data_IF_004215683102
#
_entry.id   IF_004215683102
#
_cell.length_a   1.000
_cell.length_b   1.000
_cell.length_c   1.000
_cell.angle_alpha   90.00
_cell.angle_beta   90.00
_cell.angle_gamma   90.00
#
_symmetry.space_group_name_H-M   'P 1'
#
loop_
_entity.id
_entity.type
_entity.pdbx_description
1 polymer ?
#
# COMPACT_ATOMS: atom_id res chain seq x y z
N UNK A 1 -5.53 -8.27 -80.19
CA UNK A 1 -5.81 -6.41 -79.79
C UNK A 1 -5.72 -6.40 -78.09
N UNK A 2 -4.57 -5.52 -78.41
CA UNK A 2 -4.68 -4.68 -76.63
C UNK A 2 -4.60 -4.86 -75.55
N UNK A 3 -3.64 -5.43 -74.73
CA UNK A 3 -2.30 -4.08 -74.18
C UNK A 3 -3.19 -3.09 -73.02
N UNK A 4 -2.39 -3.16 -72.24
CA UNK A 4 -1.15 -2.36 -71.44
C UNK A 4 -2.00 -1.66 -70.12
N UNK A 5 -1.16 -2.08 -69.00
CA UNK A 5 -1.83 -0.89 -68.08
C UNK A 5 -1.43 -1.50 -66.73
N UNK A 6 -0.09 -2.21 -66.16
CA UNK A 6 0.18 -2.32 -64.72
C UNK A 6 1.64 -2.48 -64.64
N UNK A 7 2.37 -1.09 -64.40
CA UNK A 7 3.78 -1.16 -64.04
C UNK A 7 3.90 0.95 -63.67
N UNK A 8 2.99 1.18 -63.26
CA UNK A 8 3.05 2.81 -62.01
C UNK A 8 2.86 2.67 -60.63
N UNK A 9 2.72 1.47 -59.93
CA UNK A 9 1.91 1.22 -59.01
C UNK A 9 3.70 1.17 -57.44
N UNK A 10 4.38 0.53 -57.80
CA UNK A 10 5.64 -0.08 -56.86
C UNK A 10 6.93 0.76 -56.76
N UNK A 11 7.30 2.03 -57.62
CA UNK A 11 8.31 2.97 -56.92
C UNK A 11 7.99 3.95 -56.29
N UNK A 12 7.02 4.03 -55.60
CA UNK A 12 6.98 5.15 -54.62
C UNK A 12 7.02 4.83 -53.23
N UNK A 13 6.57 3.74 -53.24
CA UNK A 13 6.60 2.88 -51.20
C UNK A 13 7.98 2.66 -51.22
N UNK A 14 8.88 2.54 -52.14
CA UNK A 14 10.60 1.94 -51.67
C UNK A 14 11.24 3.27 -51.33
N UNK A 15 11.06 4.83 -52.02
CA UNK A 15 11.67 5.65 -51.69
C UNK A 15 11.02 6.08 -50.42
N UNK A 16 9.98 6.20 -49.43
CA UNK A 16 9.65 6.89 -49.01
C UNK A 16 9.84 6.26 -47.46
N UNK A 17 10.41 4.72 -47.19
CA UNK A 17 10.85 3.79 -46.27
C UNK A 17 12.07 4.18 -46.51
N UNK A 18 13.05 4.38 -47.97
CA UNK A 18 14.33 4.70 -47.42
C UNK A 18 14.82 6.18 -46.71
N UNK A 19 13.79 7.01 -47.43
CA UNK A 19 14.32 8.84 -46.62
C UNK A 19 13.80 8.40 -45.13
N UNK A 20 12.87 7.48 -44.46
CA UNK A 20 12.75 7.40 -43.29
C UNK A 20 14.15 6.85 -42.41
N UNK A 21 14.32 5.50 -43.04
CA UNK A 21 15.49 4.88 -42.27
C UNK A 21 17.03 6.23 -42.49
N UNK A 22 17.02 6.73 -44.03
CA UNK A 22 18.30 7.16 -44.11
C UNK A 22 17.98 8.69 -42.80
N UNK A 23 17.06 9.23 -42.04
CA UNK A 23 16.78 9.78 -41.11
C UNK A 23 17.20 9.88 -39.84
N UNK A 24 16.84 8.29 -39.77
CA UNK A 24 17.31 7.84 -38.33
C UNK A 24 18.24 7.52 -37.86
N UNK A 25 19.27 7.09 -39.31
CA UNK A 25 21.04 7.24 -38.84
C UNK A 25 21.52 8.28 -38.89
N UNK A 26 21.03 9.44 -39.32
CA UNK A 26 21.81 11.03 -38.87
C UNK A 26 21.40 11.54 -37.84
N UNK A 27 20.63 11.19 -36.86
CA UNK A 27 20.85 12.18 -35.58
C UNK A 27 20.24 11.13 -35.05
N UNK A 28 21.40 10.70 -33.77
CA UNK A 28 21.74 9.90 -32.31
C UNK A 28 20.77 10.79 -31.32
N UNK A 29 20.49 11.95 -31.39
CA UNK A 29 19.50 12.69 -30.24
C UNK A 29 17.99 12.56 -30.57
N UNK A 30 17.67 12.40 -32.04
CA UNK A 30 16.78 12.08 -32.31
C UNK A 30 16.12 11.06 -31.98
N UNK A 31 16.83 9.58 -31.82
CA UNK A 31 15.70 8.27 -31.58
C UNK A 31 15.98 8.24 -30.29
N UNK A 32 17.20 9.09 -28.97
CA UNK A 32 17.20 9.07 -27.98
C UNK A 32 15.42 9.71 -27.38
N UNK A 33 15.62 10.70 -27.81
CA UNK A 33 14.26 11.94 -27.82
C UNK A 33 12.72 10.96 -27.66
N UNK A 34 12.51 10.39 -29.26
CA UNK A 34 11.35 9.58 -29.68
C UNK A 34 11.14 8.18 -28.65
N UNK A 35 12.84 7.57 -28.18
CA UNK A 35 12.82 6.46 -26.68
C UNK A 35 12.42 6.99 -25.99
N UNK A 36 12.37 8.33 -25.24
CA UNK A 36 12.50 8.91 -23.90
C UNK A 36 10.53 9.17 -24.59
N UNK A 37 10.18 9.45 -25.48
CA UNK A 37 8.63 10.18 -25.62
C UNK A 37 7.62 8.98 -25.88
N UNK A 38 8.28 7.68 -26.34
CA UNK A 38 7.76 6.59 -26.67
C UNK A 38 7.57 6.02 -24.88
N UNK A 39 8.56 6.03 -24.01
CA UNK A 39 8.66 5.81 -22.97
C UNK A 39 8.01 6.62 -21.85
N UNK A 40 7.80 7.65 -21.78
CA UNK A 40 6.74 8.62 -21.12
C UNK A 40 5.55 8.20 -21.62
N UNK A 41 5.35 8.14 -23.17
CA UNK A 41 3.56 7.73 -23.62
C UNK A 41 3.28 6.55 -23.07
N UNK A 42 3.87 5.12 -22.77
CA UNK A 42 4.13 4.03 -22.42
C UNK A 42 3.51 4.29 -20.82
N UNK A 43 4.23 4.79 -20.23
CA UNK A 43 4.61 5.27 -18.90
C UNK A 43 2.89 6.26 -18.06
N UNK A 44 2.45 7.22 -19.44
CA UNK A 44 1.43 8.07 -18.94
C UNK A 44 0.15 6.94 -19.38
N UNK A 45 0.43 5.55 -20.50
CA UNK A 45 -1.19 4.69 -20.53
C UNK A 45 -0.82 4.01 -19.05
N UNK A 46 -0.14 3.48 -18.96
CA UNK A 46 0.01 2.98 -17.53
C UNK A 46 -0.23 3.52 -16.05
N UNK A 47 -0.09 4.75 -15.88
CA UNK A 47 -0.91 5.70 -15.16
C UNK A 47 -2.34 5.51 -15.12
N UNK A 48 -3.02 5.82 -16.46
CA UNK A 48 -4.25 5.40 -16.87
C UNK A 48 -5.28 4.65 -16.56
N UNK A 49 -4.19 3.16 -15.80
CA UNK A 49 -4.89 2.31 -15.68
C UNK A 49 -4.30 1.96 -14.13
N UNK A 50 -4.28 2.82 -13.40
CA UNK A 50 -3.58 2.64 -12.11
C UNK A 50 -4.73 3.01 -11.26
N UNK A 51 -4.99 2.58 -10.15
CA UNK A 51 -5.35 3.17 -8.72
C UNK A 51 -5.38 3.95 -8.49
N UNK A 52 -5.41 5.31 -8.05
CA UNK A 52 -5.09 6.12 -8.17
C UNK A 52 -4.14 6.65 -6.80
N UNK A 53 -3.93 6.03 -5.90
CA UNK A 53 -2.58 6.06 -4.92
C UNK A 53 -1.33 5.58 -5.53
N UNK A 54 -1.45 5.23 -6.88
CA UNK A 54 -0.15 4.93 -7.51
C UNK A 54 0.30 5.82 -8.27
N UNK A 55 -0.31 6.86 -8.79
CA UNK A 55 -0.12 8.57 -9.12
C UNK A 55 1.19 8.94 -8.01
N UNK A 56 0.35 8.75 -6.86
CA UNK A 56 1.42 9.76 -5.82
C UNK A 56 2.82 9.33 -5.66
N UNK A 57 2.95 7.88 -5.87
CA UNK A 57 4.12 7.48 -5.70
C UNK A 57 4.77 7.51 -7.11
N UNK A 58 4.54 7.81 -8.32
CA UNK A 58 5.47 7.92 -9.79
C UNK A 58 5.64 9.25 -9.85
N UNK A 59 5.04 10.52 -9.04
CA UNK A 59 5.32 11.48 -9.33
C UNK A 59 6.46 12.34 -8.39
N UNK A 60 6.12 11.35 -7.15
CA UNK A 60 7.29 11.51 -6.39
C UNK A 60 8.80 11.04 -7.15
N UNK A 61 8.33 9.95 -7.31
CA UNK A 61 9.65 9.28 -8.46
C UNK A 61 10.39 10.03 -9.59
N UNK A 62 9.39 10.63 -9.66
CA UNK A 62 9.66 11.68 -11.10
C UNK A 62 10.82 12.72 -10.66
N UNK A 63 9.84 13.76 -9.80
CA UNK A 63 10.29 14.37 -9.07
C UNK A 63 12.01 14.60 -8.52
N UNK A 64 12.41 13.37 -8.28
CA UNK A 64 13.54 12.54 -7.50
C UNK A 64 14.58 12.35 -8.55
N UNK A 65 13.98 12.09 -10.00
CA UNK A 65 15.03 12.04 -10.83
C UNK A 65 15.24 13.32 -11.63
N UNK A 66 14.92 14.70 -11.29
CA UNK A 66 15.03 15.60 -11.88
C UNK A 66 15.92 16.59 -10.94
N UNK A 67 16.28 15.93 -9.98
CA UNK A 67 17.17 16.82 -8.94
C UNK A 67 18.37 16.18 -8.73
N UNK A 68 18.49 14.90 -9.41
CA UNK A 68 20.21 14.42 -9.36
C UNK A 68 21.09 15.10 -10.80
N UNK A 69 20.80 16.14 -11.18
CA UNK A 69 21.91 16.86 -12.50
C UNK A 69 22.51 17.96 -12.44
N UNK A 70 22.67 18.32 -10.98
CA UNK A 70 23.61 19.69 -10.46
C UNK A 70 24.99 19.12 -10.31
N UNK A 71 26.10 19.30 -10.74
CA UNK A 71 27.54 19.07 -10.64
C UNK A 71 27.99 19.09 -8.95
N UNK A 72 28.10 18.43 -8.55
CA UNK A 72 29.21 18.26 -7.27
C UNK A 72 30.08 19.09 -7.38
N UNK A 73 30.57 19.81 -7.41
CA UNK A 73 31.80 20.80 -7.16
C UNK A 73 32.98 20.21 -6.14
N UNK A 74 34.06 19.26 -6.33
CA UNK A 74 34.81 17.98 -5.55
C UNK A 74 35.60 19.53 -4.00
N UNK A 75 35.31 19.86 -2.96
CA UNK A 75 36.13 20.45 -2.03
C UNK A 75 36.14 19.18 -0.69
N UNK A 76 37.60 18.58 -0.73
CA UNK A 76 37.65 17.74 0.65
C UNK A 76 37.48 18.07 1.41
N UNK A 77 37.89 17.55 2.61
CA UNK A 77 37.90 17.27 3.99
C UNK A 77 38.84 17.05 4.50
N UNK A 78 39.73 18.21 5.58
CA UNK A 78 41.16 18.34 6.06
C UNK A 78 40.57 16.97 7.58
N UNK A 79 40.95 16.34 7.70
CA UNK A 79 40.86 15.77 9.00
C UNK A 79 41.42 16.20 10.20
N UNK A 80 40.09 15.67 10.98
CA UNK A 80 40.48 16.42 12.93
C UNK A 80 40.69 15.44 13.56
N UNK A 81 42.15 15.31 14.66
CA UNK A 81 42.20 14.47 15.20
C UNK A 81 41.12 13.54 16.37
N UNK A 82 41.74 12.31 17.17
CA UNK A 82 40.83 11.85 18.00
C UNK A 82 41.51 12.71 19.64
N UNK A 83 39.96 12.87 20.21
CA UNK A 83 39.62 13.06 21.28
C UNK A 83 39.28 11.88 22.41
N UNK A 84 40.41 11.58 22.77
CA UNK A 84 39.94 10.51 24.07
C UNK A 84 39.13 10.99 24.64
N UNK A 85 37.42 10.08 24.96
CA UNK A 85 37.15 10.13 26.39
C UNK A 85 37.37 8.95 27.41
N UNK A 86 36.71 9.29 28.44
CA UNK A 86 37.38 8.29 29.59
C UNK A 86 36.21 7.18 29.65
N UNK A 87 36.00 6.03 29.95
CA UNK A 87 35.47 5.45 30.28
C UNK A 87 34.85 5.49 31.96
N UNK A 88 33.68 5.78 31.88
CA UNK A 88 32.87 5.76 33.15
C UNK A 88 31.60 4.55 33.28
N UNK A 89 31.93 3.74 33.94
CA UNK A 89 31.29 2.50 34.23
C UNK A 89 29.90 2.68 34.91
N UNK A 90 28.61 1.93 34.36
CA UNK A 90 27.51 2.47 34.53
C UNK A 90 27.09 0.82 35.31
N UNK A 91 26.54 0.68 36.49
CA UNK A 91 26.31 -0.73 37.04
C UNK A 91 24.75 -0.83 36.43
N UNK A 92 24.73 -2.18 36.34
CA UNK A 92 23.33 -2.82 35.61
C UNK A 92 22.52 -2.63 36.99
N UNK A 93 20.98 -2.10 37.03
CA UNK A 93 20.24 -2.68 37.93
C UNK A 93 19.76 -3.95 37.60
N UNK A 94 19.70 -4.69 39.00
CA UNK A 94 19.09 -5.77 39.06
C UNK A 94 18.00 -6.03 38.97
N UNK A 95 16.62 -6.56 38.38
CA UNK A 95 15.02 -6.46 38.31
C UNK A 95 15.05 -7.83 39.20
N UNK A 96 14.10 -8.10 39.99
CA UNK A 96 13.35 -8.76 40.86
C UNK A 96 12.29 -9.44 40.34
N UNK A 97 12.52 -10.94 40.48
CA UNK A 97 11.58 -11.92 39.53
C UNK A 97 10.30 -11.90 40.85
N UNK A 98 9.18 -11.10 40.22
CA UNK A 98 8.31 -11.14 41.04
C UNK A 98 6.78 -11.56 39.99
N UNK A 99 6.45 -12.89 40.22
CA UNK A 99 4.82 -13.16 39.81
C UNK A 99 4.01 -12.60 40.26
N UNK A 100 3.01 -12.15 39.22
CA UNK A 100 1.43 -11.72 39.94
C UNK A 100 1.12 -11.89 38.44
N UNK A 101 0.07 -13.06 38.25
CA UNK A 101 -0.97 -13.21 37.51
C UNK A 101 -2.02 -11.95 37.94
N UNK A 102 -1.84 -11.15 37.10
CA UNK A 102 -2.87 -10.11 37.04
C UNK A 102 -3.74 -10.41 35.83
N UNK A 103 -5.11 -10.74 35.94
CA UNK A 103 -6.35 -10.58 35.39
C UNK A 103 -6.10 -9.35 34.31
N UNK A 104 -6.33 -9.68 32.84
CA UNK A 104 -6.11 -8.74 32.23
C UNK A 104 -7.48 -8.78 31.80
N UNK A 105 -7.70 -7.41 32.77
CA UNK A 105 -8.96 -6.87 32.04
C UNK A 105 -8.61 -6.08 30.29
N UNK A 106 -9.88 -6.92 29.97
CA UNK A 106 -9.58 -6.46 28.11
C UNK A 106 -9.88 -5.30 27.84
N UNK A 107 -8.76 -4.04 27.83
CA UNK A 107 -9.16 -2.99 27.52
C UNK A 107 -9.62 -3.04 26.34
N UNK A 108 -10.83 -2.32 25.68
CA UNK A 108 -11.36 -1.92 25.23
C UNK A 108 -10.82 -0.66 24.12
N UNK A 109 -9.83 -0.75 22.89
CA UNK A 109 -9.88 0.31 22.17
C UNK A 109 -10.93 1.56 22.00
N UNK A 110 -11.01 2.65 22.46
CA UNK A 110 -12.21 3.22 22.03
C UNK A 110 -11.93 3.93 20.44
N UNK A 111 -13.03 3.88 20.37
CA UNK A 111 -13.00 4.72 18.92
C UNK A 111 -13.13 6.61 19.12
N UNK A 112 -12.23 7.36 18.66
CA UNK A 112 -12.47 9.00 19.12
C UNK A 112 -13.89 9.01 18.21
N UNK A 113 -14.15 9.96 18.47
CA UNK A 113 -15.51 10.92 17.68
C UNK A 113 -15.22 11.91 16.93
N UNK A 114 -15.43 11.92 15.24
CA UNK A 114 -14.89 12.69 14.92
C UNK A 114 -15.54 14.47 15.38
N UNK A 115 -14.78 15.31 15.40
CA UNK A 115 -15.41 16.63 15.88
C UNK A 115 -16.26 17.11 14.64
N UNK A 116 -16.62 18.60 15.31
CA UNK A 116 -17.65 19.10 14.36
C UNK A 116 -16.98 20.14 13.72
N UNK A 117 -17.56 19.88 11.87
CA UNK A 117 -16.19 20.72 11.48
C UNK A 117 -16.57 21.95 11.30
N UNK A 118 -15.73 22.67 11.34
CA UNK A 118 -15.80 24.54 10.97
C UNK A 118 -16.44 25.05 10.10
N UNK A 119 -16.89 25.53 9.42
CA UNK A 119 -17.26 25.91 8.57
C UNK A 119 -16.17 26.53 7.15
N UNK A 120 -16.74 26.30 6.04
CA UNK A 120 -15.80 26.15 4.78
C UNK A 120 -15.01 27.88 4.91
N UNK A 121 -15.45 28.72 5.52
CA UNK A 121 -15.46 30.69 5.21
C UNK A 121 -14.21 30.66 6.32
N UNK A 122 -13.34 29.31 7.24
CA UNK A 122 -12.41 29.14 7.74
C UNK A 122 -11.19 29.34 6.92
N UNK A 123 -11.34 28.91 5.98
CA UNK A 123 -10.62 27.74 5.09
C UNK A 123 -10.11 28.95 4.08
N UNK A 124 -8.98 29.81 3.80
CA UNK A 124 -8.64 30.53 2.45
C UNK A 124 -9.09 30.21 1.04
N UNK A 125 -10.22 31.15 0.51
CA UNK A 125 -10.48 30.44 -0.97
C UNK A 125 -9.93 29.66 -1.80
N UNK A 126 -8.17 29.84 -1.89
CA UNK A 126 -7.23 29.41 -2.98
C UNK A 126 -7.50 27.84 -2.48
N UNK A 127 -7.33 28.06 -1.29
CA UNK A 127 -7.03 26.65 -0.29
C UNK A 127 -8.57 25.42 -0.25
N UNK A 128 -9.66 25.96 -0.67
CA UNK A 128 -10.26 25.44 -0.62
C UNK A 128 -10.90 24.15 -1.50
N UNK A 129 -10.55 22.74 -0.98
CA UNK A 129 -10.94 21.60 -1.79
C UNK A 129 -12.25 20.81 -1.77
N UNK A 130 -12.69 19.86 -2.31
CA UNK A 130 -13.89 19.51 -2.41
C UNK A 130 -13.75 17.83 -1.87
N UNK A 131 -14.21 16.80 -0.88
CA UNK A 131 -14.42 15.89 -0.81
C UNK A 131 -15.74 15.00 -1.57
N UNK A 132 -15.08 14.04 -1.93
CA UNK A 132 -16.40 13.00 -2.80
C UNK A 132 -16.66 11.57 -2.10
N UNK A 133 -17.65 11.33 -2.08
CA UNK A 133 -17.58 10.08 -0.85
C UNK A 133 -18.07 9.69 -2.71
N UNK A 134 -17.34 8.23 -1.97
CA UNK A 134 -17.80 6.76 -3.19
C UNK A 134 -17.45 5.63 -2.39
N UNK A 135 -18.51 4.76 -3.04
CA UNK A 135 -18.56 3.37 -2.82
C UNK A 135 -17.99 2.52 -4.06
N UNK A 136 -17.43 2.02 -3.55
CA UNK A 136 -16.22 1.07 -4.65
C UNK A 136 -16.15 -0.36 -4.48
N UNK A 137 -17.35 -0.90 -5.89
CA UNK A 137 -17.46 -2.42 -5.65
C UNK A 137 -17.20 -2.88 -7.68
N UNK A 138 -17.11 -4.03 -7.79
CA UNK A 138 -16.41 -4.27 -8.72
C UNK A 138 -17.43 -4.33 -10.01
N UNK A 139 -16.79 -3.96 -11.17
CA UNK A 139 -17.95 -4.34 -12.58
C UNK A 139 -17.55 -5.19 -13.01
N UNK A 140 -18.88 -5.42 -14.35
CA UNK A 140 -18.95 -6.74 -15.11
C UNK A 140 -17.56 -7.05 -16.57
N UNK A 141 -16.60 -5.88 -15.88
CA UNK A 141 -15.75 -6.26 -16.98
C UNK A 141 -14.63 -7.50 -16.50
N UNK A 142 -13.79 -8.06 -17.49
CA UNK A 142 -12.94 -9.07 -16.92
C UNK A 142 -12.00 -8.86 -16.05
N UNK A 143 -12.02 -7.27 -15.57
CA UNK A 143 -10.50 -7.60 -14.93
C UNK A 143 -11.04 -7.57 -13.32
N UNK A 144 -12.17 -8.28 -13.05
CA UNK A 144 -12.73 -8.72 -12.10
C UNK A 144 -13.09 -10.37 -12.06
N UNK A 145 -12.50 -10.98 -11.08
CA UNK A 145 -12.83 -12.38 -10.42
C UNK A 145 -13.39 -12.85 -9.34
N UNK A 146 -14.43 -12.86 -9.21
CA UNK A 146 -15.03 -13.27 -8.20
C UNK A 146 -14.54 -14.41 -7.14
N UNK A 147 -14.72 -13.99 -5.76
CA UNK A 147 -14.36 -14.94 -5.49
C UNK A 147 -15.39 -15.65 -4.41
N UNK A 148 -15.36 -16.39 -3.16
CA UNK A 148 -16.92 -17.36 -2.52
C UNK A 148 -17.35 -15.11 -1.92
N UNK A 149 -16.63 -14.54 -1.59
CA UNK A 149 -17.69 -13.52 -0.99
C UNK A 149 -16.23 -12.60 -1.45
N UNK A 150 -16.52 -11.13 -2.23
CA UNK A 150 -15.63 -10.18 -3.04
C UNK A 150 -15.29 -10.63 -3.77
N UNK A 151 -14.31 -9.62 -4.13
CA UNK A 151 -13.43 -9.87 -6.11
C UNK A 151 -12.03 -9.35 -5.71
N UNK A 152 -10.87 -9.88 -7.21
CA UNK A 152 -9.95 -9.93 -6.82
C UNK A 152 -10.17 -8.96 -8.15
N UNK A 153 -9.32 -7.44 -8.43
CA UNK A 153 -8.97 -7.00 -9.65
C UNK A 153 -7.73 -7.45 -10.06
N UNK A 154 -7.83 -7.78 -10.99
CA UNK A 154 -6.45 -8.78 -11.68
C UNK A 154 -5.93 -7.75 -12.39
N UNK A 155 -4.72 -6.77 -12.22
CA UNK A 155 -4.03 -5.68 -12.74
C UNK A 155 -2.54 -6.64 -13.38
N UNK A 156 -2.49 -7.41 -13.44
CA UNK A 156 -1.26 -8.41 -14.04
C UNK A 156 -1.49 -8.72 -15.65
N UNK A 157 -0.35 -9.24 -16.28
CA UNK A 157 -0.53 -10.34 -17.41
C UNK A 157 -0.76 -11.66 -17.70
N UNK A 158 -1.25 -12.18 -16.08
CA UNK A 158 -2.04 -13.13 -15.85
C UNK A 158 -3.25 -13.56 -16.23
N UNK A 159 -4.19 -14.57 -16.94
CA UNK A 159 -5.37 -14.94 -17.06
C UNK A 159 -6.21 -15.26 -15.93
N UNK A 160 -7.28 -14.71 -16.31
CA UNK A 160 -8.21 -15.34 -14.77
C UNK A 160 -7.95 -16.82 -14.82
N UNK A 161 -7.95 -17.39 -15.76
CA UNK A 161 -8.05 -19.02 -15.44
C UNK A 161 -6.65 -19.09 -14.76
N UNK A 162 -5.47 -18.57 -14.92
CA UNK A 162 -4.21 -18.78 -14.20
C UNK A 162 -4.13 -18.61 -12.93
N UNK A 163 -5.18 -17.27 -12.49
CA UNK A 163 -5.39 -16.81 -11.48
C UNK A 163 -6.35 -17.68 -10.49
N UNK A 164 -7.68 -18.09 -11.07
CA UNK A 164 -8.20 -19.51 -10.59
C UNK A 164 -7.34 -20.08 -10.02
N UNK A 165 -6.66 -21.03 -10.65
CA UNK A 165 -5.77 -22.22 -11.03
C UNK A 165 -4.71 -21.64 -9.55
N UNK A 166 -4.24 -21.16 -9.29
CA UNK A 166 -3.39 -20.14 -7.83
C UNK A 166 -4.60 -20.54 -6.81
N UNK A 167 -5.30 -19.83 -7.01
CA UNK A 167 -6.69 -19.90 -5.38
C UNK A 167 -7.15 -21.51 -5.13
N UNK A 168 -7.41 -22.18 -6.08
CA UNK A 168 -7.92 -23.45 -5.80
C UNK A 168 -6.49 -24.14 -5.36
N UNK A 169 -5.52 -23.74 -5.05
CA UNK A 169 -4.64 -24.42 -4.06
C UNK A 169 -4.73 -23.98 -2.29
N UNK A 170 -4.65 -24.94 -1.61
CA UNK A 170 -4.65 -24.74 -0.10
C UNK A 170 -3.72 -22.95 0.34
N UNK A 171 -4.53 -22.15 1.02
CA UNK A 171 -3.69 -21.44 1.86
C UNK A 171 -2.39 -22.11 2.28
N UNK A 172 -1.58 -21.64 2.58
CA UNK A 172 -0.25 -22.45 3.37
C UNK A 172 0.29 -21.66 4.44
N UNK A 173 -0.56 -20.70 5.08
CA UNK A 173 -0.38 -19.69 5.86
C UNK A 173 -1.19 -20.77 7.21
N UNK A 174 -0.43 -20.81 8.05
CA UNK A 174 -1.45 -21.92 9.28
C UNK A 174 -0.65 -21.02 10.21
N UNK A 175 -1.84 -20.99 11.32
CA UNK A 175 -1.04 -20.73 13.27
C UNK A 175 -0.59 -21.85 13.64
N UNK A 176 0.18 -21.92 14.59
CA UNK A 176 0.72 -22.48 15.46
C UNK A 176 -0.26 -22.46 16.72
N UNK A 177 -0.25 -23.49 17.72
CA UNK A 177 -1.43 -23.17 19.17
C UNK A 177 0.18 -23.09 19.62
N UNK A 178 0.55 -21.72 20.52
CA UNK A 178 1.69 -21.26 21.02
C UNK A 178 1.22 -19.74 21.34
N UNK A 179 2.18 -19.56 22.26
CA UNK A 179 2.27 -17.99 23.10
C UNK A 179 3.15 -16.81 21.82
N UNK A 180 3.84 -17.72 21.17
CA UNK A 180 4.74 -16.70 20.62
C UNK A 180 3.70 -15.83 19.53
N UNK A 181 4.60 -14.61 19.38
CA UNK A 181 3.76 -14.21 18.20
C UNK A 181 3.99 -14.47 16.55
N UNK A 182 2.64 -14.49 16.01
CA UNK A 182 2.60 -14.96 14.87
C UNK A 182 2.11 -14.20 13.64
N UNK A 183 1.74 -12.76 14.53
CA UNK A 183 1.13 -11.60 13.50
C UNK A 183 2.16 -10.17 13.54
N UNK A 184 2.90 -9.78 12.74
CA UNK A 184 3.60 -8.77 12.71
C UNK A 184 2.97 -7.75 11.77
N UNK A 185 2.48 -6.87 12.45
CA UNK A 185 2.10 -5.25 12.06
C UNK A 185 2.67 -3.84 12.21
N UNK A 186 3.05 -3.41 11.02
CA UNK A 186 4.08 -2.53 10.43
C UNK A 186 3.39 -1.31 9.51
N UNK A 187 4.41 -0.09 9.57
CA UNK A 187 3.86 0.85 9.28
C UNK A 187 5.08 1.71 8.42
N UNK A 188 5.10 1.20 6.84
CA UNK A 188 6.05 1.79 5.82
C UNK A 188 6.15 3.41 5.91
N UNK A 189 4.32 3.55 6.13
CA UNK A 189 4.24 5.51 5.77
C UNK A 189 3.49 5.45 7.39
N UNK A 190 4.36 5.52 8.11
CA UNK A 190 3.33 5.88 9.53
C UNK A 190 2.62 7.14 10.19
N UNK A 191 3.55 8.12 9.22
CA UNK A 191 2.85 9.18 9.43
C UNK A 191 1.40 9.63 8.66
N UNK A 192 1.02 8.59 7.75
CA UNK A 192 -0.36 9.03 7.18
C UNK A 192 -1.17 8.85 8.06
N UNK A 193 -2.05 10.44 7.91
CA UNK A 193 -3.15 10.23 8.60
C UNK A 193 -4.26 11.36 8.15
N UNK A 194 -5.85 11.62 8.14
CA UNK A 194 -6.92 11.49 8.03
C UNK A 194 -7.16 12.74 8.01
N UNK A 195 -8.69 13.19 6.94
CA UNK A 195 -9.32 14.56 7.26
C UNK A 195 -9.85 14.73 8.58
N UNK A 196 -9.24 15.56 9.36
CA UNK A 196 -10.15 15.86 10.57
C UNK A 196 -11.41 15.88 11.04
N UNK A 197 -12.43 16.26 9.70
CA UNK A 197 -13.60 16.62 9.89
C UNK A 197 -14.72 15.80 8.86
N UNK A 198 -15.77 15.08 9.27
CA UNK A 198 -16.64 14.54 8.38
C UNK A 198 -17.35 15.82 7.39
N UNK A 199 -17.28 16.03 6.57
CA UNK A 199 -17.20 17.32 5.34
C UNK A 199 -16.97 16.98 3.74
N UNK A 200 -17.82 18.01 3.32
CA UNK A 200 -17.53 17.36 1.90
C UNK A 200 -16.75 18.85 0.94
N UNK A 201 -15.63 19.27 1.83
CA UNK A 201 -14.65 20.18 1.19
C UNK A 201 -13.92 20.09 2.69
N UNK A 202 -12.17 20.13 1.92
CA UNK A 202 -10.94 20.00 2.51
C UNK A 202 -10.45 21.52 2.54
N UNK A 203 -9.29 21.37 3.50
CA UNK A 203 -8.56 22.31 3.04
C UNK A 203 -6.88 21.63 2.42
N UNK A 204 -6.71 22.32 1.29
CA UNK A 204 -5.63 21.91 0.41
C UNK A 204 -4.56 21.89 1.13
N UNK A 205 -4.18 23.00 1.87
CA UNK A 205 -2.60 23.29 2.75
C UNK A 205 -2.71 22.00 3.93
N UNK A 206 -3.75 21.47 4.37
CA UNK A 206 -3.23 20.34 4.79
C UNK A 206 -2.73 19.61 4.83
N UNK A 207 -1.99 18.48 5.08
CA UNK A 207 -0.73 17.74 4.46
C UNK A 207 -1.08 16.35 4.63
N UNK A 208 -2.43 15.99 5.62
CA UNK A 208 -2.75 14.35 5.93
C UNK A 208 -1.92 13.73 6.12
N UNK A 209 -0.82 14.26 7.39
CA UNK A 209 0.54 13.48 7.79
C UNK A 209 0.64 13.80 9.26
N UNK A 210 0.94 13.29 10.18
CA UNK A 210 1.16 13.12 11.82
C UNK A 210 2.05 12.58 12.04
N UNK A 211 2.43 12.68 13.00
CA UNK A 211 3.95 12.32 14.18
C UNK A 211 3.18 11.90 15.52
N UNK A 212 1.82 12.59 15.77
CA UNK A 212 1.13 11.33 16.91
C UNK A 212 0.19 10.65 16.34
N UNK A 213 0.86 9.43 16.90
CA UNK A 213 0.65 7.73 17.03
C UNK A 213 -1.00 7.82 17.10
N UNK A 214 -1.51 8.85 17.27
CA UNK A 214 -2.70 8.46 17.97
C UNK A 214 -3.75 9.13 17.16
N UNK A 215 -3.22 9.68 16.21
CA UNK A 215 -4.10 10.38 14.87
C UNK A 215 -3.33 9.54 13.19
N UNK A 216 -2.72 9.25 13.30
CA UNK A 216 -2.26 8.64 11.85
C UNK A 216 -2.96 6.95 11.63
N UNK A 217 -1.92 6.52 10.40
CA UNK A 217 -2.18 5.04 10.30
C UNK A 217 -1.35 3.90 11.83
N UNK A 218 -1.01 4.21 12.53
CA UNK A 218 -0.37 3.15 13.53
C UNK A 218 -1.50 3.36 14.73
N UNK A 219 -2.70 4.71 15.00
CA UNK A 219 -3.70 4.01 15.80
C UNK A 219 -4.81 2.87 14.74
N UNK A 220 -4.64 2.58 14.05
CA UNK A 220 -5.31 1.73 13.03
C UNK A 220 -4.75 0.17 13.32
N UNK A 221 -3.18 0.17 13.47
CA UNK A 221 -2.77 -1.40 13.84
C UNK A 221 -2.89 -1.59 15.30
N UNK A 222 -2.61 -0.49 16.36
CA UNK A 222 -3.04 -0.57 17.80
C UNK A 222 -4.99 -1.63 18.10
N UNK A 223 -5.83 -0.95 16.87
CA UNK A 223 -7.01 -1.83 16.65
C UNK A 223 -7.02 -3.03 16.51
N UNK A 224 -6.40 -3.20 15.05
CA UNK A 224 -6.10 -4.63 15.03
C UNK A 224 -5.51 -5.58 15.83
N UNK A 225 -4.36 -4.59 16.63
CA UNK A 225 -3.70 -5.77 17.58
C UNK A 225 -4.19 -6.02 18.18
N UNK A 226 -5.49 -4.70 18.71
CA UNK A 226 -6.11 -5.29 20.06
C UNK A 226 -7.44 -6.31 19.98
N UNK A 227 -7.88 -6.10 18.47
CA UNK A 227 -8.47 -7.32 17.83
C UNK A 227 -8.22 -8.85 17.95
N UNK A 228 -6.80 -9.08 17.33
CA UNK A 228 -6.21 -10.37 17.25
C UNK A 228 -5.72 -10.88 18.89
N UNK A 229 -5.28 -10.27 19.47
CA UNK A 229 -4.91 -10.69 21.15
C UNK A 229 -6.36 -10.60 21.93
N UNK A 230 -7.60 -10.26 21.10
CA UNK A 230 -8.64 -10.79 21.83
C UNK A 230 -9.25 -11.96 21.85
N UNK A 231 -8.76 -12.61 19.97
CA UNK A 231 -8.91 -13.70 19.93
C UNK A 231 -7.40 -14.70 19.97
N UNK A 232 -6.90 -14.44 21.06
CA UNK A 232 -5.74 -15.21 21.37
C UNK A 232 -4.49 -15.40 20.31
N UNK A 233 -4.33 -14.54 19.63
CA UNK A 233 -3.09 -14.70 18.48
C UNK A 233 -2.37 -13.36 19.04
N UNK A 234 -0.90 -14.26 18.94
CA UNK A 234 0.28 -13.15 19.93
C UNK A 234 0.45 -12.59 18.20
N UNK A 235 0.73 -10.96 18.97
CA UNK A 235 0.91 -9.98 17.87
C UNK A 235 2.46 -9.22 18.22
N UNK A 236 3.10 -8.49 17.23
CA UNK A 236 3.87 -7.82 17.38
C UNK A 236 3.33 -6.35 17.13
N UNK A 237 3.10 -5.68 17.47
CA UNK A 237 3.17 -4.01 16.45
C UNK A 237 4.12 -3.04 16.73
N UNK A 238 4.80 -3.06 15.82
CA UNK A 238 5.83 -2.19 15.28
C UNK A 238 5.67 -0.76 14.64
N UNK A 239 5.48 0.24 16.08
CA UNK A 239 4.98 1.62 15.85
C UNK A 239 6.38 2.91 15.22
N UNK A 240 7.59 2.23 14.83
CA UNK A 240 8.16 3.23 14.25
C UNK A 240 7.93 3.53 13.42
N UNK A 241 8.22 4.88 12.54
CA UNK A 241 7.87 6.15 12.13
C UNK A 241 9.01 5.87 10.91
N UNK A 242 9.07 4.75 9.91
CA UNK A 242 9.81 4.75 8.93
C UNK A 242 9.92 5.97 8.01
N UNK A 243 8.74 6.84 7.43
CA UNK A 243 8.58 7.89 6.64
C UNK A 243 8.88 8.94 7.42
N UNK A 244 9.60 9.10 8.64
CA UNK A 244 9.75 10.64 9.26
C UNK A 244 11.52 10.39 9.86
N UNK A 245 12.17 11.63 9.75
CA UNK A 245 12.07 12.58 9.32
C UNK A 245 11.67 12.78 7.65
N UNK A 246 12.18 11.80 7.10
CA UNK A 246 12.35 11.46 5.71
C UNK A 246 11.56 10.18 4.95
N UNK A 247 10.81 11.12 3.91
CA UNK A 247 9.92 10.06 3.41
C UNK A 247 10.36 8.85 2.47
N UNK A 248 11.73 9.74 1.39
CA UNK A 248 12.47 8.41 0.81
C UNK A 248 13.13 7.86 1.59
N UNK A 249 13.25 6.27 1.41
CA UNK A 249 13.55 5.34 2.25
C UNK A 249 12.90 4.75 2.98
N UNK A 250 11.66 5.17 3.03
CA UNK A 250 10.75 3.86 3.71
C UNK A 250 10.69 2.45 3.92
N UNK A 251 10.28 2.40 2.60
CA UNK A 251 10.30 0.75 1.97
C UNK A 251 11.90 -0.04 3.16
N UNK A 252 13.07 0.94 2.81
CA UNK A 252 14.17 -0.15 3.04
C UNK A 252 14.19 -0.48 4.40
N UNK A 253 13.87 1.10 5.19
CA UNK A 253 14.04 1.28 6.10
C UNK A 253 12.92 0.19 7.23
N UNK A 254 12.19 -0.24 6.92
CA UNK A 254 10.52 -1.02 7.14
C UNK A 254 10.87 -2.28 6.63
N UNK A 255 11.48 -2.51 5.78
CA UNK A 255 12.40 -3.80 5.41
C UNK A 255 13.07 -4.68 6.49
N UNK A 256 13.98 -3.60 7.05
CA UNK A 256 14.73 -3.51 7.81
C UNK A 256 14.61 -4.06 9.16
N UNK A 257 13.41 -3.37 9.60
CA UNK A 257 12.60 -3.89 10.98
C UNK A 257 12.06 -5.09 10.87
N UNK A 258 11.33 -5.20 9.57
CA UNK A 258 10.61 -6.59 9.40
C UNK A 258 11.39 -7.83 9.66
N UNK A 259 13.02 -7.31 9.17
CA UNK A 259 13.97 -8.98 8.86
C UNK A 259 14.26 -9.15 10.29
N UNK A 260 14.34 -7.95 11.23
CA UNK A 260 14.96 -8.10 12.78
C UNK A 260 13.57 -8.95 13.84
N UNK A 261 12.59 -8.45 13.05
CA UNK A 261 11.03 -9.27 13.60
C UNK A 261 10.84 -10.64 13.29
N UNK A 262 10.93 -11.02 12.07
CA UNK A 262 11.28 -12.28 11.54
C UNK A 262 12.59 -12.76 12.15
N UNK A 263 14.01 -12.67 12.41
CA UNK A 263 15.04 -13.07 12.74
C UNK A 263 14.80 -13.68 14.49
N UNK A 264 13.87 -12.38 15.17
CA UNK A 264 13.67 -12.74 16.64
C UNK A 264 12.97 -13.81 16.65
N UNK A 265 11.55 -13.56 16.25
CA UNK A 265 10.49 -14.37 16.14
C UNK A 265 10.15 -15.56 15.04
N UNK A 266 10.34 -17.00 14.48
CA UNK A 266 10.61 -17.60 13.74
C UNK A 266 9.49 -17.96 13.44
N UNK A 267 8.63 -17.49 14.84
CA UNK A 267 7.18 -17.88 14.90
C UNK A 267 6.41 -17.45 14.04
N UNK A 268 6.46 -15.91 13.30
CA UNK A 268 5.66 -15.11 12.50
C UNK A 268 5.56 -15.27 11.16
N UNK A 269 3.84 -15.59 11.21
CA UNK A 269 3.41 -15.82 9.61
C UNK A 269 3.69 -15.16 8.84
N UNK A 270 2.85 -14.11 9.25
CA UNK A 270 2.45 -12.99 8.72
C UNK A 270 2.41 -11.75 8.95
N UNK A 271 3.09 -10.47 7.88
CA UNK A 271 2.97 -9.06 7.97
C UNK A 271 2.13 -8.43 7.22
N UNK A 272 1.62 -7.60 8.01
CA UNK A 272 0.54 -6.50 7.91
C UNK A 272 1.47 -5.47 7.58
N UNK A 273 1.30 -4.65 6.47
CA UNK A 273 1.78 -3.42 6.38
C UNK A 273 0.07 -2.38 6.60
N UNK A 274 0.47 -1.40 7.23
CA UNK A 274 -0.92 -1.19 7.44
C UNK A 274 -0.12 0.87 6.95
N UNK A 275 -1.76 0.73 5.90
CA UNK A 275 -1.68 2.45 5.19
C UNK A 275 -2.74 2.94 4.94
N UNK A 276 -3.18 3.70 4.50
CA UNK A 276 -3.79 4.35 4.00
C UNK A 276 -3.98 5.05 2.40
N UNK A 277 -4.57 4.78 1.38
CA UNK A 277 -4.77 5.11 0.01
C UNK A 277 -4.55 7.15 0.72
N UNK A 278 -4.67 7.46 -1.28
CA UNK A 278 -4.30 8.91 -1.49
C UNK A 278 -5.42 9.05 -3.14
N UNK A 279 -6.59 8.99 -2.78
CA UNK A 279 -7.55 8.65 -3.93
C UNK A 279 -7.73 10.34 -4.29
N UNK A 280 -7.67 10.85 -5.69
CA UNK A 280 -8.24 12.29 -6.21
C UNK A 280 -8.71 12.06 -7.50
N UNK A 281 -9.59 13.15 -7.19
CA UNK A 281 -10.49 12.83 -8.90
C UNK A 281 -8.98 13.29 -10.07
N UNK A 282 -9.50 13.48 -11.28
CA UNK A 282 -8.58 14.18 -12.64
C UNK A 282 -8.99 15.46 -12.28
N UNK A 283 -9.96 16.20 -11.66
CA UNK A 283 -10.06 17.61 -11.18
C UNK A 283 -9.66 17.73 -9.79
N UNK A 284 -8.30 16.67 -8.95
CA UNK A 284 -7.82 17.18 -7.75
C UNK A 284 -8.99 17.17 -6.60
N UNK A 285 -9.85 16.66 -6.71
CA UNK A 285 -10.99 16.21 -5.31
C UNK A 285 -10.40 15.12 -4.48
N UNK A 286 -10.74 15.29 -3.64
CA UNK A 286 -10.41 13.78 -2.47
C UNK A 286 -11.32 13.17 -3.03
N UNK A 287 -11.13 11.60 -3.13
CA UNK A 287 -12.75 11.19 -2.99
C UNK A 287 -12.28 10.15 -2.05
N UNK A 288 -13.24 9.76 -1.08
CA UNK A 288 -13.29 9.23 0.23
C UNK A 288 -14.61 8.13 -0.19
N UNK A 289 -13.55 6.91 -0.23
CA UNK A 289 -14.16 5.59 -0.17
C UNK A 289 -15.31 5.43 1.14
N UNK A 290 -16.06 5.37 1.01
CA UNK A 290 -17.11 4.82 1.83
C UNK A 290 -18.04 3.69 1.90
N UNK A 291 -18.66 2.95 2.71
CA UNK A 291 -19.95 2.05 2.75
C UNK A 291 -20.42 2.13 4.60
N UNK A 292 -21.90 2.08 4.39
CA UNK A 292 -22.65 1.51 5.48
C UNK A 292 -22.65 0.19 5.73
N UNK A 293 -21.89 0.38 6.97
CA UNK A 293 -21.54 -1.30 7.45
C UNK A 293 -22.23 -1.09 9.12
N UNK A 294 -23.34 -1.85 9.18
CA UNK A 294 -24.34 -2.03 10.96
C UNK A 294 -24.61 -0.95 11.23
N UNK A 295 -25.07 0.24 10.20
CA UNK A 295 -25.89 1.37 9.99
C UNK A 295 -24.84 2.69 10.43
N UNK A 296 -23.80 2.11 10.29
CA UNK A 296 -22.35 3.57 10.63
C UNK A 296 -22.00 3.70 8.96
N UNK A 297 -21.36 5.03 9.30
CA UNK A 297 -20.42 5.37 8.05
C UNK A 297 -18.83 4.63 8.31
N UNK A 298 -18.36 3.84 7.65
CA UNK A 298 -16.90 3.07 7.36
C UNK A 298 -16.17 3.33 6.58
N UNK A 299 -14.78 3.68 6.28
CA UNK A 299 -14.21 3.26 5.24
C UNK A 299 -13.57 2.16 4.56
N UNK A 300 -13.91 2.11 3.09
CA UNK A 300 -13.61 1.05 2.69
C UNK A 300 -12.26 0.29 2.42
N UNK A 301 -11.72 -0.59 2.68
CA UNK A 301 -10.77 -1.43 2.89
C UNK A 301 -10.03 -2.03 1.81
N UNK A 302 -8.95 -1.92 1.36
CA UNK A 302 -8.27 -2.07 0.23
C UNK A 302 -7.32 -3.39 0.50
N UNK A 303 -7.58 -4.72 0.28
CA UNK A 303 -6.03 -5.27 0.75
C UNK A 303 -5.48 -5.16 -0.89
N UNK A 304 -3.93 -4.86 -1.04
CA UNK A 304 -2.79 -5.02 -2.16
C UNK A 304 -2.27 -6.41 -2.31
N UNK A 305 -2.35 -7.49 -3.29
CA UNK A 305 -1.35 -8.70 -3.14
C UNK A 305 -0.63 -7.96 -4.21
N UNK A 306 0.91 -8.53 -3.78
CA UNK A 306 1.76 -7.91 -4.90
C UNK A 306 1.83 -9.21 -5.97
N UNK A 307 2.20 -9.10 -6.81
CA UNK A 307 2.60 -9.91 -7.89
C UNK A 307 4.22 -10.16 -8.56
N UNK A 308 4.72 -11.32 -8.40
CA UNK A 308 6.31 -11.05 -9.69
C UNK A 308 5.75 -10.85 -11.11
N UNK A 309 6.72 -9.64 -11.47
CA UNK A 309 6.49 -9.85 -13.29
C UNK A 309 8.14 -10.68 -13.53
N UNK A 310 8.53 -10.90 -12.66
CA UNK A 310 10.23 -12.29 -13.35
C UNK A 310 11.12 -11.36 -12.76
N UNK A 311 11.56 -10.22 -12.30
CA UNK A 311 12.54 -9.07 -12.18
C UNK A 311 12.13 -8.87 -10.65
N UNK A 312 11.34 -8.77 -9.71
CA UNK A 312 11.37 -8.57 -8.68
C UNK A 312 11.95 -8.98 -7.08
N UNK A 313 12.08 -10.38 -7.81
CA UNK A 313 12.26 -11.59 -7.01
C UNK A 313 11.26 -11.44 -5.60
N UNK A 314 9.69 -11.96 -5.89
CA UNK A 314 9.11 -12.27 -4.94
C UNK A 314 8.45 -13.77 -5.06
N UNK A 315 9.14 -14.68 -4.48
CA UNK A 315 9.35 -15.80 -4.64
C UNK A 315 7.71 -16.56 -4.42
N UNK A 316 7.16 -16.26 -3.09
CA UNK A 316 6.10 -16.85 -2.29
C UNK A 316 4.73 -15.77 -2.61
N UNK A 317 4.58 -14.82 -3.74
CA UNK A 317 3.51 -13.97 -3.86
C UNK A 317 2.38 -14.49 -4.47
N UNK A 318 2.33 -15.82 -4.75
CA UNK A 318 1.07 -16.61 -4.71
C UNK A 318 0.69 -17.11 -3.69
N UNK A 319 1.28 -17.15 -2.63
CA UNK A 319 0.69 -17.67 -1.27
C UNK A 319 0.31 -16.47 -0.34
N UNK A 320 0.71 -14.81 -1.15
CA UNK A 320 -0.03 -13.55 -0.25
C UNK A 320 -0.84 -13.47 -1.38
N UNK A 321 -1.30 -13.84 -2.28
CA UNK A 321 -2.36 -13.76 -3.06
C UNK A 321 -3.60 -14.88 -2.60
N UNK A 322 -3.24 -15.83 -1.77
CA UNK A 322 -4.27 -16.95 -1.27
C UNK A 322 -4.40 -16.39 -0.07
N UNK A 323 -3.78 -15.60 0.60
CA UNK A 323 -4.24 -15.41 1.80
C UNK A 323 -4.59 -13.75 1.97
N UNK A 324 -4.57 -13.02 1.17
CA UNK A 324 -5.51 -11.78 0.58
C UNK A 324 -6.53 -12.63 -0.06
N UNK A 325 -6.88 -13.12 -0.38
CA UNK A 325 -8.28 -14.23 -1.13
C UNK A 325 -9.32 -14.11 -0.11
N UNK A 326 -8.86 -15.46 1.07
CA UNK A 326 -9.16 -15.34 1.62
C UNK A 326 -10.00 -14.81 3.08
N UNK A 327 -9.03 -13.67 3.56
CA UNK A 327 -8.92 -12.55 4.15
C UNK A 327 -10.15 -11.68 3.94
N UNK A 328 -10.30 -11.47 2.04
CA UNK A 328 -11.34 -10.66 1.49
C UNK A 328 -12.58 -11.45 1.67
N UNK A 329 -12.58 -12.64 1.38
CA UNK A 329 -13.92 -13.28 1.75
C UNK A 329 -14.29 -13.72 2.94
N UNK A 330 -13.54 -13.48 3.94
CA UNK A 330 -14.41 -13.25 5.64
C UNK A 330 -14.68 -12.02 5.61
N UNK A 331 -13.95 -11.22 5.01
CA UNK A 331 -14.42 -9.96 5.76
C UNK A 331 -15.73 -8.88 4.89
N UNK A 332 -16.07 -9.84 3.68
CA UNK A 332 -16.77 -9.81 3.03
C UNK A 332 -18.31 -10.60 3.31
N UNK A 333 -17.83 -11.82 3.75
CA UNK A 333 -19.18 -12.47 4.66
C UNK A 333 -19.37 -12.07 5.63
N UNK A 334 -18.70 -11.25 6.83
CA UNK A 334 -19.26 -10.99 7.92
C UNK A 334 -19.52 -9.24 7.69
N UNK A 335 -18.77 -8.50 6.95
CA UNK A 335 -19.08 -6.84 6.79
C UNK A 335 -19.35 -7.49 4.75
N UNK A 336 -20.58 -7.18 4.72
CA UNK A 336 -20.51 -7.26 2.92
C UNK A 336 -20.94 -5.27 3.04
N UNK A 337 -19.55 -5.16 1.77
CA UNK A 337 -19.49 -4.02 1.19
C UNK A 337 -18.17 -3.46 2.10
N UNK A 338 -17.77 -3.87 3.12
CA UNK A 338 -16.15 -3.30 3.85
C UNK A 338 -15.20 -3.26 3.17
N UNK A 339 -15.15 -3.97 2.15
CA UNK A 339 -13.89 -4.07 0.85
C UNK A 339 -14.16 -3.57 -0.53
N UNK A 340 -13.23 -3.07 -0.12
CA UNK A 340 -12.82 -2.77 -2.50
C UNK A 340 -12.32 -4.49 -2.46
N UNK A 341 -12.41 -4.36 -3.97
CA UNK A 341 -11.61 -5.42 -4.78
C UNK A 341 -10.11 -5.82 -4.47
N UNK A 342 -9.66 -7.19 -3.96
CA UNK A 342 -7.89 -7.05 -3.08
C UNK A 342 -7.58 -6.73 -5.00
N UNK A 343 -6.56 -5.67 -4.65
CA UNK A 343 -5.80 -4.93 -5.82
C UNK A 343 -4.51 -5.81 -5.68
N UNK A 344 -4.52 -6.81 -7.20
CA UNK A 344 -3.33 -7.97 -7.61
C UNK A 344 -2.62 -7.26 -8.52
N UNK A 345 -1.69 -6.99 -7.92
CA UNK A 345 -0.36 -6.22 -9.19
C UNK A 345 0.78 -6.11 -9.11
N UNK A 346 1.38 -6.41 -9.86
CA UNK A 346 3.09 -6.01 -9.97
C UNK A 346 3.50 -4.97 -9.11
N UNK A 347 3.67 -5.17 -7.73
CA UNK A 347 4.32 -4.63 -6.90
C UNK A 347 4.66 -5.19 -5.66
N UNK A 348 5.48 -4.83 -5.05
CA UNK A 348 6.88 -5.45 -4.64
C UNK A 348 6.59 -5.03 -2.90
N UNK A 349 6.62 -3.90 -2.45
CA UNK A 349 5.91 -3.47 -0.76
C UNK A 349 6.36 -3.97 0.17
N UNK A 350 7.75 -4.93 0.54
CA UNK A 350 8.26 -5.66 0.96
C UNK A 350 7.37 -7.11 1.37
N UNK A 351 6.31 -7.08 -0.05
CA UNK A 351 5.60 -8.54 0.25
C UNK A 351 6.79 -9.90 -0.22
N UNK A 352 7.92 -9.73 -0.45
CA UNK A 352 8.54 -10.57 -0.93
C UNK A 352 9.07 -11.08 0.80
N UNK A 353 9.20 -10.44 1.84
CA UNK A 353 9.81 -10.87 3.32
C UNK A 353 9.32 -12.29 3.93
N UNK A 354 7.92 -12.57 3.71
CA UNK A 354 6.89 -13.62 4.07
C UNK A 354 6.09 -14.17 2.69
N UNK A 355 6.21 -15.41 2.75
CA UNK A 355 4.65 -15.75 2.53
C UNK A 355 3.48 -15.75 2.68
N UNK A 356 3.54 -15.30 3.68
CA UNK A 356 1.86 -14.26 4.19
C UNK A 356 1.45 -12.64 4.41
N UNK A 357 2.66 -11.81 3.45
CA UNK A 357 2.78 -10.65 3.67
C UNK A 357 1.50 -9.90 2.57
N UNK A 358 1.00 -8.92 3.32
CA UNK A 358 -0.07 -7.98 2.84
C UNK A 358 0.20 -6.76 3.05
N UNK A 359 -0.12 -5.94 2.18
CA UNK A 359 -0.62 -4.09 2.62
C UNK A 359 -1.51 -3.90 2.66
N UNK A 360 -2.49 -3.11 3.55
CA UNK A 360 -3.60 -2.89 3.30
C UNK A 360 -4.22 -1.20 4.03
N UNK A 361 -5.07 -1.23 3.14
CA UNK A 361 -5.20 0.47 2.34
C UNK A 361 -6.53 0.89 3.69
N UNK A 362 -6.41 1.33 4.39
CA UNK A 362 -7.75 1.73 5.26
C UNK A 362 -8.08 3.18 4.72
N UNK A 363 -9.05 3.00 4.21
CA UNK A 363 -10.40 4.30 3.20
C UNK A 363 -9.18 5.19 2.48
N UNK A 364 -9.04 6.34 2.50
CA UNK A 364 -7.73 7.44 1.81
C UNK A 364 -8.33 8.40 3.03
N UNK A 365 -6.64 9.63 2.42
CA UNK A 365 -7.08 10.70 3.40
C UNK A 365 -7.74 11.78 2.92
N UNK A 366 -9.20 11.33 2.51
CA UNK A 366 -10.35 11.97 2.82
C UNK A 366 -11.29 11.47 3.48
N UNK A 367 -10.48 10.63 4.42
CA UNK A 367 -11.95 9.30 5.25
C UNK A 367 -11.58 10.31 6.62
N UNK A 368 -12.23 10.34 7.77
CA UNK A 368 -11.94 10.95 8.96
C UNK A 368 -11.33 9.52 9.93
N UNK A 369 -10.47 9.75 11.13
CA UNK A 369 -9.78 8.53 11.85
C UNK A 369 -10.80 7.78 12.50
N UNK A 370 -12.26 8.25 12.55
CA UNK A 370 -13.46 7.45 13.14
C UNK A 370 -14.14 6.38 12.14
N UNK A 371 -14.14 7.04 11.01
CA UNK A 371 -14.27 6.10 9.99
C UNK A 371 -13.51 4.82 9.62
N UNK A 372 -12.03 5.24 9.88
CA UNK A 372 -10.76 4.57 9.40
C UNK A 372 -11.02 3.20 10.70
N UNK A 373 -10.90 3.95 11.60
CA UNK A 373 -11.14 2.92 13.23
C UNK A 373 -12.19 1.82 12.96
N UNK A 374 -13.11 2.55 12.52
CA UNK A 374 -13.98 1.25 12.27
C UNK A 374 -13.95 0.11 11.26
N UNK A 375 -13.44 0.58 10.61
CA UNK A 375 -12.93 -0.12 9.30
C UNK A 375 -11.85 -1.10 10.50
N UNK A 376 -10.69 -0.65 10.82
CA UNK A 376 -9.69 -1.49 11.17
C UNK A 376 -10.42 -2.63 12.55
N UNK A 377 -11.64 -1.86 13.27
CA UNK A 377 -12.16 -2.94 14.26
C UNK A 377 -12.27 -4.50 13.31
N UNK A 378 -13.82 -3.48 11.85
CA UNK A 378 -13.68 -4.96 11.71
C UNK A 378 -13.04 -6.11 10.90
N UNK A 379 -11.62 -5.43 9.80
CA UNK A 379 -11.00 -5.97 9.84
C UNK A 379 -9.88 -6.90 10.37
N UNK A 380 -9.32 -6.24 11.64
CA UNK A 380 -9.25 -6.93 12.59
C UNK A 380 -9.80 -8.13 12.97
N UNK A 381 -11.07 -8.27 13.34
CA UNK A 381 -12.31 -9.33 13.34
C UNK A 381 -12.34 -10.36 12.60
N UNK A 382 -12.38 -9.70 11.01
CA UNK A 382 -12.33 -10.44 9.75
C UNK A 382 -10.52 -11.50 9.66
N UNK A 383 -9.79 -10.95 10.00
CA UNK A 383 -8.22 -10.92 10.29
C UNK A 383 -8.42 -12.55 11.31
N UNK A 384 -8.92 -11.73 12.70
CA UNK A 384 -8.78 -12.91 13.54
C UNK A 384 -9.50 -14.48 13.02
N UNK A 385 -11.07 -13.91 12.67
CA UNK A 385 -11.66 -15.38 12.06
C UNK A 385 -10.36 -16.14 11.27
N UNK A 386 -9.89 -15.61 10.44
CA UNK A 386 -9.49 -15.97 9.10
C UNK A 386 -7.95 -16.54 9.22
N UNK A 387 -7.23 -16.30 10.56
CA UNK A 387 -6.13 -16.94 11.16
C UNK A 387 -6.86 -18.10 11.93
N UNK A 388 -7.48 -18.33 12.85
CA UNK A 388 -7.77 -18.85 13.57
C UNK A 388 -8.46 -20.47 12.75
N UNK A 389 -9.05 -20.07 11.65
CA UNK A 389 -9.48 -21.25 10.88
C UNK A 389 -8.82 -22.07 10.14
N UNK A 390 -7.09 -21.48 10.32
CA UNK A 390 -6.16 -22.32 10.01
C UNK A 390 -5.35 -22.82 11.00
N UNK A 391 -5.78 -22.94 12.16
CA UNK A 391 -5.79 -24.06 13.18
C UNK A 391 -5.58 -25.18 13.20
N UNK A 392 -4.64 -26.34 13.41
CA UNK A 392 -4.66 -27.79 13.29
C UNK A 392 -6.26 -28.40 14.54
N UNK A 393 -6.73 -28.99 13.82
CA UNK A 393 -7.71 -29.62 14.55
C UNK A 393 -7.54 -30.66 15.31
#
# INVERSE_FOLDING_TARGET
MRHSGRSRRLLGGAAAIAVLAGSLAAFPALSTTLGTFLGKAAAASAMLQMPEGGMAYLQNRFQDDLVQDEPVSSSQPQAEKPVQSAAESVQEPSIPAESQAESQSQSTISIPQTPESPSIETIAPENRGTITEKTFTADRSSLYIPLSAGYIKNSTNLSNQQVLSLLAQPMELALEDTDQPQVLIVHTHATESFEPFDRDFCDTSYTWRSTDNTQNVVFLGDIITNQLEQAGIGVIHDTTQHDYPSYNGSYERSAETIRKWLEQYPSIKTVIDVHRDAIESPAGNLIKPVAMINGEKTAQVMIIAGCDDGTMNMPDWDRNLRWAAALQSTAETMYPGLTRPVFFCYRKYNMDLTGGSLLIEFGSHGNTLEETARAAEYMGKAMAQTLLGTLPE
#
